data_IF_105732633664
#
_entry.id   IF_105732633664
#
_cell.length_a   1.000
_cell.length_b   1.000
_cell.length_c   1.000
_cell.angle_alpha   90.00
_cell.angle_beta   90.00
_cell.angle_gamma   90.00
#
_symmetry.space_group_name_H-M   'P 1'
#
loop_
_entity.id
_entity.type
_entity.pdbx_description
1 polymer ?
#
# COMPACT_ATOMS: atom_id res chain seq x y z
N UNK A 1 0.32 -3.27 0.14
CA UNK A 1 -1.29 -2.78 0.66
C UNK A 1 -1.60 -3.36 -0.58
N UNK A 2 -2.97 -3.95 -0.23
CA UNK A 2 -3.81 -4.57 -0.63
C UNK A 2 -5.45 -4.07 -0.78
N UNK A 3 -6.15 -4.01 -1.71
CA UNK A 3 -7.33 -3.93 -1.19
C UNK A 3 -8.23 -5.06 -0.83
N UNK A 4 -9.24 -5.06 0.15
CA UNK A 4 -9.74 -6.19 0.40
C UNK A 4 -11.30 -6.60 0.40
N UNK A 5 -11.97 -5.83 -0.03
CA UNK A 5 -13.44 -6.09 -0.57
C UNK A 5 -13.76 -5.57 -1.59
N UNK A 6 -13.20 -4.54 -1.98
CA UNK A 6 -13.16 -3.43 -3.51
C UNK A 6 -12.25 -2.62 -3.37
N UNK A 7 -12.32 -2.07 -5.01
CA UNK A 7 -11.26 -1.39 -5.51
C UNK A 7 -11.04 0.07 -3.90
N UNK A 8 -9.96 0.45 -4.01
CA UNK A 8 -9.22 1.02 -3.12
C UNK A 8 -9.06 2.65 -4.12
N UNK A 9 -9.96 3.50 -3.69
CA UNK A 9 -10.18 4.67 -4.51
C UNK A 9 -9.44 5.86 -3.94
N UNK A 10 -8.32 6.72 -4.66
CA UNK A 10 -8.11 8.02 -4.25
C UNK A 10 -6.19 7.49 -3.29
N UNK A 11 -6.03 6.49 -3.82
CA UNK A 11 -4.91 5.80 -2.45
C UNK A 11 -3.68 6.92 -3.03
N UNK A 12 -3.39 7.91 -1.61
CA UNK A 12 -2.46 8.50 -1.79
C UNK A 12 -1.06 7.77 -0.73
N UNK A 13 0.19 8.22 -1.21
CA UNK A 13 1.04 7.79 -0.06
C UNK A 13 2.40 8.52 0.04
N UNK A 14 3.05 8.78 1.23
CA UNK A 14 4.48 9.68 1.41
C UNK A 14 5.21 8.75 2.24
N UNK A 15 6.86 8.72 1.94
CA UNK A 15 7.66 8.15 2.50
C UNK A 15 8.10 6.42 2.57
N UNK A 16 7.19 6.51 1.21
CA UNK A 16 7.64 5.29 0.63
C UNK A 16 8.11 5.59 -1.26
N UNK A 17 9.20 4.20 -1.19
CA UNK A 17 9.29 4.13 -2.66
C UNK A 17 9.02 4.62 -3.83
N UNK A 18 7.98 3.51 -4.16
CA UNK A 18 6.40 3.79 -5.15
C UNK A 18 5.66 4.73 -4.36
N UNK A 19 5.72 6.17 -4.74
CA UNK A 19 4.29 6.56 -4.11
C UNK A 19 3.51 7.17 -5.04
N UNK A 20 2.22 6.64 -4.07
CA UNK A 20 0.69 7.05 -4.91
C UNK A 20 -0.04 8.08 -4.92
N UNK A 21 -0.34 8.97 -5.71
CA UNK A 21 -0.67 10.26 -5.51
C UNK A 21 -2.24 10.25 -6.21
N UNK A 22 -3.26 9.41 -5.75
CA UNK A 22 -4.29 9.56 -5.71
C UNK A 22 -5.15 8.36 -6.63
N UNK A 23 -4.28 7.36 -7.11
CA UNK A 23 -4.52 6.17 -7.88
C UNK A 23 -5.48 5.25 -6.98
N UNK A 24 -6.26 4.65 -8.51
CA UNK A 24 -7.13 3.23 -7.45
C UNK A 24 -6.65 2.06 -7.94
N UNK A 25 -6.32 1.22 -6.62
CA UNK A 25 -6.05 -0.24 -6.41
C UNK A 25 -7.00 -1.19 -6.44
N UNK A 26 -6.99 -1.71 -7.82
CA UNK A 26 -8.55 -2.53 -7.63
C UNK A 26 -8.89 -4.09 -7.23
N UNK A 27 -9.50 -4.24 -6.89
CA UNK A 27 -9.39 -5.85 -6.32
C UNK A 27 -9.25 -6.87 -7.19
N UNK A 28 -8.86 -7.96 -7.26
CA UNK A 28 -8.96 -8.81 -7.86
C UNK A 28 -7.85 -8.93 -9.22
N UNK A 29 -6.97 -7.72 -9.49
CA UNK A 29 -5.86 -7.69 -9.94
C UNK A 29 -5.03 -7.64 -8.83
N UNK A 30 -3.92 -8.17 -8.20
CA UNK A 30 -2.52 -8.07 -7.86
C UNK A 30 -1.60 -7.37 -8.63
N UNK A 31 -1.89 -5.93 -8.32
CA UNK A 31 -1.18 -5.19 -8.69
C UNK A 31 -0.74 -4.75 -7.08
N UNK A 32 -0.49 -5.33 -6.24
CA UNK A 32 -0.29 -5.01 -4.58
C UNK A 32 1.05 -4.24 -4.95
N UNK A 33 1.31 -3.08 -4.30
CA UNK A 33 1.82 -2.29 -4.44
C UNK A 33 3.31 -2.70 -2.97
N UNK A 34 4.06 -3.68 -2.94
CA UNK A 34 4.98 -4.00 -2.21
C UNK A 34 6.08 -2.69 -2.32
N UNK A 35 5.31 -2.41 -1.47
CA UNK A 35 6.33 -0.89 -1.25
C UNK A 35 7.39 -1.08 -0.22
N UNK A 36 8.41 -0.06 -0.30
CA UNK A 36 9.54 0.04 0.64
C UNK A 36 9.56 1.08 1.50
N UNK A 37 9.41 1.30 2.42
CA UNK A 37 9.73 2.46 3.39
C UNK A 37 11.10 2.92 3.42
N UNK A 38 10.78 4.33 3.00
CA UNK A 38 12.26 4.91 2.70
C UNK A 38 12.54 6.02 3.85
N UNK A 39 11.77 6.17 4.93
CA UNK A 39 12.07 6.85 5.79
C UNK A 39 11.09 6.14 7.21
N UNK A 40 11.60 6.43 8.34
CA UNK A 40 11.47 6.37 9.73
C UNK A 40 9.73 5.97 9.60
N UNK A 41 8.85 6.89 9.02
CA UNK A 41 7.64 6.75 8.77
C UNK A 41 6.67 7.08 7.43
N UNK A 42 5.86 6.43 7.02
CA UNK A 42 5.73 6.48 6.06
C UNK A 42 3.85 6.92 6.04
N UNK A 43 2.95 7.60 5.40
CA UNK A 43 1.71 8.08 5.20
C UNK A 43 1.12 7.06 4.21
N UNK A 44 -0.21 6.92 4.56
CA UNK A 44 -0.96 6.44 3.94
C UNK A 44 -2.61 6.56 3.76
N UNK A 45 -2.90 7.51 3.00
CA UNK A 45 -4.59 7.60 2.96
C UNK A 45 -5.45 7.36 1.93
N UNK A 46 -6.45 7.41 2.07
CA UNK A 46 -8.10 6.53 1.00
C UNK A 46 -8.64 7.62 1.04
N UNK A 47 -9.42 7.73 -0.16
CA UNK A 47 -10.54 8.93 -0.21
C UNK A 47 -11.85 7.70 -0.28
N UNK A 48 -11.78 6.51 -0.27
CA UNK A 48 -12.70 5.24 -0.50
C UNK A 48 -12.52 3.88 -0.96
N UNK A 49 -13.35 2.91 0.30
CA UNK A 49 -12.65 1.16 0.07
C UNK A 49 -12.07 1.02 1.57
N UNK A 50 -11.60 -0.05 0.59
CA UNK A 50 -10.76 -0.93 2.41
C UNK A 50 -9.68 -1.01 1.91
N UNK A 51 -8.86 -0.73 2.45
CA UNK A 51 -6.67 -0.96 1.72
C UNK A 51 -5.99 -2.09 3.54
N UNK A 52 -5.45 -3.12 2.82
CA UNK A 52 -4.99 -3.73 4.19
C UNK A 52 -3.72 -3.40 3.82
N UNK A 53 -2.87 -3.03 4.45
CA UNK A 53 -1.49 -2.60 4.69
C UNK A 53 -0.96 -3.47 5.72
N UNK A 54 0.06 -4.45 4.85
CA UNK A 54 0.85 -5.24 6.03
C UNK A 54 2.37 -4.41 5.62
N UNK A 55 2.73 -4.57 7.38
CA UNK A 55 4.23 -3.87 7.26
C UNK A 55 5.06 -5.27 8.09
N UNK A 56 6.00 -5.67 7.14
CA UNK A 56 6.72 -6.86 7.19
C UNK A 56 8.70 -5.87 7.43
N UNK A 57 9.11 -6.60 8.40
CA UNK A 57 10.20 -6.94 8.55
C UNK A 57 11.29 -7.39 7.65
N UNK A 58 11.91 -7.27 6.27
CA UNK A 58 12.22 -7.85 4.91
C UNK A 58 13.43 -9.28 5.84
N UNK A 59 13.95 -8.59 7.27
CA UNK A 59 15.43 -9.21 8.03
C UNK A 59 14.63 -10.73 8.42
N UNK A 60 13.68 -10.95 8.95
CA UNK A 60 12.84 -11.86 9.74
C UNK A 60 11.81 -12.99 8.63
N UNK A 61 11.92 -12.41 7.12
CA UNK A 61 11.60 -13.66 6.56
C UNK A 61 12.24 -14.48 5.66
N UNK A 62 13.62 -14.38 6.27
CA UNK A 62 15.04 -15.33 5.35
C UNK A 62 15.38 -16.14 6.74
N UNK A 63 13.94 -17.35 6.49
CA UNK A 63 14.48 -18.82 6.88
C UNK A 63 15.08 -19.57 6.01
#
# INVERSE_FOLDING_TARGET
MLPLTGNATGVHTTGLYYPLRGETLHFGRPRGVSNVLEQEQAWVSLESGLLLIIHTNSRELKT
#
